data_IF_491378815163
#
_entry.id   IF_491378815163
#
_cell.length_a   1.000
_cell.length_b   1.000
_cell.length_c   1.000
_cell.angle_alpha   90.00
_cell.angle_beta   90.00
_cell.angle_gamma   90.00
#
_symmetry.space_group_name_H-M   'P 1'
#
loop_
_entity.id
_entity.type
_entity.pdbx_description
1 polymer ?
#
# COMPACT_ATOMS: atom_id res chain seq x y z
N UNK A 1 8.41 -6.87 25.31
CA UNK A 1 8.56 -7.29 23.79
C UNK A 1 7.97 -8.41 23.38
N UNK A 2 7.68 -8.31 21.82
CA UNK A 2 6.90 -8.87 21.37
C UNK A 2 7.88 -10.08 20.65
N UNK A 3 7.97 -11.60 21.17
CA UNK A 3 8.74 -11.94 20.86
C UNK A 3 8.62 -12.65 19.23
N UNK A 4 9.32 -12.53 18.19
CA UNK A 4 9.54 -12.59 16.77
C UNK A 4 9.68 -14.67 16.56
N UNK A 5 8.47 -14.96 16.03
CA UNK A 5 8.72 -16.68 15.34
C UNK A 5 8.74 -16.65 14.33
N UNK A 6 9.47 -17.04 13.94
CA UNK A 6 10.00 -17.30 11.85
C UNK A 6 9.32 -18.28 11.35
N UNK A 7 9.15 -19.41 12.00
CA UNK A 7 7.72 -20.50 11.81
C UNK A 7 6.57 -20.19 11.84
N UNK A 8 6.29 -18.88 12.22
CA UNK A 8 4.78 -18.63 12.51
C UNK A 8 4.93 -17.48 11.40
N UNK A 9 6.01 -16.66 11.09
CA UNK A 9 5.82 -15.99 10.06
C UNK A 9 6.06 -16.08 8.36
N UNK A 10 6.54 -17.52 8.51
CA UNK A 10 6.78 -18.49 7.00
C UNK A 10 5.21 -19.16 7.38
N UNK A 11 4.70 -19.46 7.86
CA UNK A 11 3.24 -19.85 7.62
C UNK A 11 1.74 -19.21 6.79
N UNK A 12 2.30 -17.53 6.96
CA UNK A 12 1.35 -16.70 6.36
C UNK A 12 1.97 -16.38 5.13
N UNK A 13 2.85 -17.16 4.36
CA UNK A 13 2.90 -17.44 3.16
C UNK A 13 2.53 -18.42 1.85
N UNK A 14 1.64 -18.55 1.66
CA UNK A 14 1.07 -19.60 0.80
C UNK A 14 1.84 -20.22 -0.32
N UNK A 15 2.64 -18.83 -0.91
CA UNK A 15 3.36 -19.01 -1.81
C UNK A 15 4.40 -19.89 -1.76
N UNK A 16 5.28 -19.87 -0.39
CA UNK A 16 6.30 -20.27 -0.10
C UNK A 16 6.53 -22.77 -0.41
N UNK A 17 5.36 -22.54 0.17
CA UNK A 17 4.97 -24.20 -0.31
C UNK A 17 5.26 -24.80 -1.70
N UNK A 18 5.07 -23.98 -2.59
CA UNK A 18 5.38 -24.36 -4.49
C UNK A 18 6.99 -23.91 -5.39
N UNK A 19 6.99 -22.41 -4.07
CA UNK A 19 8.55 -21.55 -4.33
C UNK A 19 9.69 -22.45 -4.08
N UNK A 20 9.66 -23.49 -3.23
CA UNK A 20 10.83 -24.10 -2.59
C UNK A 20 11.76 -23.62 -1.97
N UNK A 21 12.91 -23.23 -2.34
CA UNK A 21 14.12 -21.96 -1.63
C UNK A 21 13.86 -20.80 -2.71
N UNK A 22 12.98 -19.73 -2.20
CA UNK A 22 12.94 -18.42 -2.52
C UNK A 22 14.06 -17.79 -2.09
N UNK A 23 14.71 -17.52 -2.51
CA UNK A 23 15.80 -16.48 -2.19
C UNK A 23 16.39 -14.95 -2.91
N UNK A 24 15.32 -14.66 -3.90
CA UNK A 24 14.58 -13.75 -4.79
C UNK A 24 13.70 -12.27 -3.94
N UNK A 25 13.58 -11.93 -3.05
CA UNK A 25 12.82 -11.48 -2.60
C UNK A 25 12.99 -9.92 -2.27
N UNK A 26 14.55 -9.70 -3.02
CA UNK A 26 15.06 -8.37 -3.43
C UNK A 26 14.28 -7.42 -4.75
N UNK A 27 14.06 -9.01 -5.53
CA UNK A 27 13.49 -8.32 -6.83
C UNK A 27 12.27 -8.66 -6.81
N UNK A 28 11.21 -9.16 -5.80
CA UNK A 28 9.70 -8.94 -5.58
C UNK A 28 9.54 -10.00 -4.03
N UNK A 29 8.76 -9.18 -3.45
CA UNK A 29 8.59 -10.00 -1.71
C UNK A 29 7.02 -11.04 -2.54
N UNK A 30 7.31 -12.10 -1.67
CA UNK A 30 6.23 -12.97 -1.68
C UNK A 30 5.13 -12.20 -0.93
N UNK A 31 3.74 -12.56 -0.67
CA UNK A 31 2.47 -12.17 -0.41
C UNK A 31 2.55 -12.86 0.90
N UNK A 32 1.85 -12.45 2.07
CA UNK A 32 1.13 -12.85 2.95
C UNK A 32 -0.08 -13.05 2.99
N UNK A 33 -0.76 -13.89 3.10
CA UNK A 33 -2.54 -14.49 3.26
C UNK A 33 -3.16 -12.91 3.70
N UNK A 34 -2.92 -12.37 4.34
CA UNK A 34 -3.74 -10.76 4.91
C UNK A 34 -3.81 -10.29 3.65
N UNK A 35 -2.80 -9.84 2.89
CA UNK A 35 -2.49 -9.12 1.26
C UNK A 35 -3.64 -9.80 0.64
N UNK A 36 -3.32 -11.20 0.14
CA UNK A 36 -4.10 -11.93 -0.84
C UNK A 36 -5.68 -11.89 -0.32
N UNK A 37 -6.19 -12.13 0.84
CA UNK A 37 -7.51 -12.14 1.02
C UNK A 37 -8.19 -10.48 1.19
N UNK A 38 -7.30 -9.05 1.27
CA UNK A 38 -7.96 -8.09 1.54
C UNK A 38 -7.81 -7.82 -0.45
N UNK A 39 -7.28 -8.12 -1.23
CA UNK A 39 -7.32 -7.67 -2.59
C UNK A 39 -8.12 -8.69 -3.00
N UNK A 40 -8.64 -9.82 -2.91
CA UNK A 40 -9.88 -10.90 -3.32
C UNK A 40 -10.93 -10.42 -3.14
N UNK A 41 -11.25 -9.71 -1.55
CA UNK A 41 -12.29 -8.99 -0.93
C UNK A 41 -12.35 -7.96 -1.88
N UNK A 42 -11.19 -7.00 -2.14
CA UNK A 42 -12.13 -6.13 -2.90
C UNK A 42 -12.28 -6.07 -4.30
N UNK A 43 -11.57 -7.33 -5.19
CA UNK A 43 -12.55 -7.71 -6.23
C UNK A 43 -13.72 -8.61 -5.83
N UNK A 44 -14.31 -8.92 -5.15
CA UNK A 44 -15.36 -9.57 -5.03
C UNK A 44 -16.35 -8.70 -4.16
N UNK A 45 -16.04 -7.76 -4.04
CA UNK A 45 -17.07 -6.65 -3.74
C UNK A 45 -17.22 -6.01 -4.87
N UNK A 46 -18.40 -6.18 -4.99
CA UNK A 46 -18.98 -5.30 -6.43
C UNK A 46 -18.58 -3.93 -6.36
N UNK A 47 -17.61 -3.46 -7.04
CA UNK A 47 -17.94 -2.17 -7.83
C UNK A 47 -18.63 -1.57 -9.10
N UNK A 48 -20.11 -2.06 -8.22
CA UNK A 48 -21.13 -1.87 -8.81
C UNK A 48 -21.45 -0.40 -9.06
N UNK A 49 -21.41 0.15 -10.17
CA UNK A 49 -21.58 1.31 -11.09
C UNK A 49 -22.74 2.19 -10.38
N UNK A 50 -22.43 3.45 -9.60
CA UNK A 50 -23.11 4.31 -9.90
C UNK A 50 -24.57 4.35 -9.99
N UNK A 51 -25.70 4.06 -8.75
CA UNK A 51 -26.50 5.72 -8.83
C UNK A 51 -27.33 5.23 -7.69
N UNK A 52 -26.81 5.96 -6.50
CA UNK A 52 -27.60 5.84 -5.20
C UNK A 52 -27.68 4.97 -4.16
N UNK A 53 -26.92 4.27 -3.80
CA UNK A 53 -26.78 3.19 -2.41
C UNK A 53 -25.56 3.00 -2.15
N UNK A 54 -24.61 3.86 -2.67
CA UNK A 54 -22.78 3.41 -2.48
C UNK A 54 -22.16 4.38 -1.24
N UNK A 55 -22.99 4.71 -0.39
CA UNK A 55 -22.82 5.79 0.52
C UNK A 55 -21.89 5.07 1.83
N UNK A 56 -22.46 3.45 2.07
CA UNK A 56 -22.03 2.75 3.10
C UNK A 56 -20.67 2.06 2.45
N UNK A 57 -20.72 1.72 1.15
CA UNK A 57 -19.48 0.89 0.75
C UNK A 57 -18.38 1.85 0.59
N UNK A 58 -18.72 2.96 -0.39
CA UNK A 58 -17.72 4.30 -0.51
C UNK A 58 -17.17 4.42 0.64
N UNK A 59 -17.93 4.75 1.88
CA UNK A 59 -17.58 5.18 3.27
C UNK A 59 -16.24 4.02 3.78
N UNK A 60 -17.14 2.73 3.47
CA UNK A 60 -16.36 2.03 4.32
C UNK A 60 -14.46 1.38 3.39
N UNK A 61 -14.10 1.82 2.14
CA UNK A 61 -13.51 2.19 1.01
C UNK A 61 -12.53 2.83 1.33
N UNK A 62 -13.38 4.76 1.40
CA UNK A 62 -12.61 5.68 1.97
C UNK A 62 -11.35 5.23 3.78
N UNK A 63 -12.66 4.69 4.41
CA UNK A 63 -12.12 4.42 5.95
C UNK A 63 -11.18 3.50 5.92
N UNK A 64 -10.79 2.33 4.75
CA UNK A 64 -9.80 1.08 4.40
C UNK A 64 -8.84 2.29 3.70
N UNK A 65 -8.92 3.26 3.39
CA UNK A 65 -7.66 3.74 2.45
C UNK A 65 -6.83 4.85 2.74
N UNK A 66 -8.02 5.83 4.30
CA UNK A 66 -7.30 6.41 5.13
C UNK A 66 -6.43 5.50 6.19
N UNK A 67 -7.00 4.63 6.42
CA UNK A 67 -6.59 4.24 7.44
C UNK A 67 -5.06 3.10 6.89
N UNK A 68 -4.96 3.18 5.63
CA UNK A 68 -3.42 2.69 4.80
C UNK A 68 -2.59 3.75 4.76
N UNK A 69 -3.14 5.10 4.83
CA UNK A 69 -1.55 6.08 4.46
C UNK A 69 -1.17 6.20 6.34
N UNK A 70 -2.17 6.35 7.73
CA UNK A 70 -1.84 6.35 8.56
C UNK A 70 -0.77 5.18 8.96
N UNK A 71 -1.36 3.84 8.65
CA UNK A 71 -0.31 2.83 8.51
C UNK A 71 1.09 2.84 8.15
N UNK A 72 1.18 3.56 6.48
CA UNK A 72 2.14 4.33 6.12
C UNK A 72 3.02 4.81 7.39
N UNK A 73 2.57 6.29 7.28
CA UNK A 73 2.79 7.09 8.45
C UNK A 73 3.52 6.54 9.38
N UNK A 74 2.99 5.89 10.26
CA UNK A 74 3.38 4.80 11.06
C UNK A 74 4.94 4.22 11.26
N UNK A 75 4.80 3.41 10.30
CA UNK A 75 6.06 2.84 9.60
C UNK A 75 7.10 3.93 9.42
N UNK A 76 6.90 5.04 8.50
CA UNK A 76 7.57 5.54 8.43
C UNK A 76 7.99 6.90 9.39
N UNK A 77 7.40 7.02 10.71
CA UNK A 77 7.65 7.83 11.31
C UNK A 77 7.35 9.21 11.14
N UNK A 78 5.87 9.69 10.11
CA UNK A 78 6.11 10.76 9.52
C UNK A 78 5.00 11.75 10.62
N UNK A 79 4.87 12.75 10.20
CA UNK A 79 4.20 13.72 11.23
C UNK A 79 2.73 13.70 10.89
N UNK A 80 2.49 13.76 9.69
CA UNK A 80 1.29 13.46 9.30
C UNK A 80 0.75 12.79 8.14
N UNK A 81 -0.63 12.02 8.13
CA UNK A 81 -0.80 11.27 7.30
C UNK A 81 -0.72 12.17 5.68
N UNK A 82 -1.20 13.12 5.94
CA UNK A 82 -1.14 13.58 4.28
C UNK A 82 -0.06 13.89 3.66
N UNK A 83 1.38 13.59 4.72
CA UNK A 83 2.41 14.09 3.79
C UNK A 83 2.82 12.41 2.81
N UNK A 84 1.68 11.34 2.77
CA UNK A 84 1.94 9.94 1.98
C UNK A 84 1.41 10.28 0.58
N UNK A 85 2.26 10.72 -0.28
CA UNK A 85 1.49 10.39 -1.68
C UNK A 85 1.16 9.48 -2.26
N UNK A 86 0.42 8.59 -2.71
CA UNK A 86 0.49 7.16 -3.46
C UNK A 86 1.06 7.64 -4.88
N UNK A 87 1.98 6.58 -5.25
CA UNK A 87 2.22 6.41 -6.34
C UNK A 87 2.53 4.66 -7.24
N UNK A 88 2.44 4.75 -8.53
CA UNK A 88 2.47 2.87 -8.87
C UNK A 88 4.23 2.31 -8.53
N UNK A 89 4.48 3.26 -7.80
CA UNK A 89 6.26 2.61 -7.39
C UNK A 89 7.31 3.70 -7.72
N UNK A 90 8.56 3.18 -6.91
CA UNK A 90 9.65 4.19 -6.08
C UNK A 90 9.53 4.93 -7.61
N UNK A 91 10.36 4.54 -8.66
CA UNK A 91 10.46 5.36 -9.98
C UNK A 91 9.32 6.45 -10.19
N UNK A 92 8.32 6.50 -9.98
CA UNK A 92 7.43 7.04 -10.24
C UNK A 92 7.23 7.95 -9.01
N UNK A 93 7.66 7.73 -7.95
CA UNK A 93 8.07 9.29 -6.97
C UNK A 93 8.98 10.24 -6.99
N UNK A 94 9.91 9.03 -7.08
CA UNK A 94 11.34 9.75 -7.58
C UNK A 94 11.30 11.57 -9.02
N UNK A 95 10.57 10.51 -9.81
CA UNK A 95 9.94 11.65 -10.83
C UNK A 95 9.07 12.56 -10.29
N UNK A 96 8.01 12.15 -9.56
CA UNK A 96 7.09 13.32 -9.18
C UNK A 96 7.84 13.94 -8.48
N UNK A 97 8.44 13.96 -7.70
CA UNK A 97 9.53 14.71 -6.94
C UNK A 97 10.14 15.72 -7.73
N UNK A 98 10.74 15.31 -8.46
CA UNK A 98 11.63 16.36 -9.57
C UNK A 98 10.63 17.10 -10.45
N UNK A 99 9.60 16.55 -10.51
CA UNK A 99 8.71 17.33 -11.37
C UNK A 99 8.06 18.44 -10.65
N UNK A 100 7.51 18.07 -9.50
CA UNK A 100 7.12 19.47 -8.67
C UNK A 100 8.30 20.31 -7.66
N UNK A 101 9.59 19.65 -7.86
CA UNK A 101 10.23 20.47 -7.18
C UNK A 101 10.73 21.75 -8.06
N UNK A 102 11.31 21.13 -8.94
CA UNK A 102 11.45 21.98 -10.78
C UNK A 102 10.43 22.70 -10.84
N UNK A 103 9.03 22.91 -10.32
CA UNK A 103 7.92 23.61 -11.15
C UNK A 103 7.71 24.58 -9.68
N UNK A 104 8.59 24.21 -8.64
CA UNK A 104 8.61 25.21 -7.08
C UNK A 104 9.36 26.25 -7.55
N UNK A 105 10.52 25.88 -8.22
CA UNK A 105 11.76 26.48 -8.05
C UNK A 105 11.40 27.80 -9.26
N UNK A 106 10.37 27.41 -10.71
CA UNK A 106 10.45 27.81 -11.79
C UNK A 106 9.40 29.11 -11.12
N UNK A 107 8.58 29.21 -10.07
CA UNK A 107 7.68 30.03 -10.06
C UNK A 107 7.96 30.83 -9.05
N UNK A 108 9.24 30.39 -8.19
CA UNK A 108 10.35 31.67 -7.21
C UNK A 108 10.94 32.31 -7.84
N UNK A 109 11.11 31.92 -8.92
CA UNK A 109 12.58 32.98 -9.81
C UNK A 109 11.72 34.05 -11.17
N UNK A 110 10.76 34.15 -10.68
CA UNK A 110 10.08 35.82 -11.37
C UNK A 110 9.77 36.74 -10.26
#
# INVERSE_FOLDING_TARGET
>A
MNVFNPAQFRAQFPALQDAGVYLDSAATALKPEAVVEATRQFYSLSAGNVHRSQFAEAQRLTVRYEAAREKVAQLLNAPDDKTIVWTRGTTESINHGGTMLCASTSATGR
#
